data_IF_054665880134
#
_entry.id   IF_054665880134
#
_cell.length_a   1.000
_cell.length_b   1.000
_cell.length_c   1.000
_cell.angle_alpha   90.00
_cell.angle_beta   90.00
_cell.angle_gamma   90.00
#
_symmetry.space_group_name_H-M   'P 1'
#
loop_
_entity.id
_entity.type
_entity.pdbx_description
1 polymer ?
#
# COMPACT_ATOMS: atom_id res chain seq x y z
N UNK A 1 62.87 -27.29 6.31
CA UNK A 1 61.90 -26.41 6.14
C UNK A 1 60.90 -26.47 7.04
N UNK A 2 60.80 -25.42 8.43
CA UNK A 2 59.81 -25.95 9.40
C UNK A 2 58.42 -25.95 9.52
N UNK A 3 57.77 -27.22 9.81
CA UNK A 3 56.66 -27.29 9.61
C UNK A 3 55.71 -26.20 9.69
N UNK A 4 56.04 -25.05 10.54
CA UNK A 4 55.46 -24.08 10.74
C UNK A 4 55.11 -22.75 9.26
N UNK A 5 56.06 -23.13 8.53
CA UNK A 5 56.01 -22.29 7.49
C UNK A 5 54.90 -22.94 6.20
N UNK A 6 54.71 -24.01 6.46
CA UNK A 6 53.52 -24.35 5.49
C UNK A 6 52.35 -24.19 6.10
N UNK A 7 52.29 -24.26 7.39
CA UNK A 7 50.66 -24.35 8.14
C UNK A 7 49.94 -22.64 7.90
N UNK A 8 51.50 -21.94 7.75
CA UNK A 8 50.95 -20.49 7.92
C UNK A 8 50.97 -19.88 6.50
N UNK A 9 51.49 -20.36 5.48
CA UNK A 9 51.19 -20.21 3.96
C UNK A 9 49.68 -20.95 3.85
N UNK A 10 49.41 -21.91 4.43
CA UNK A 10 47.98 -22.52 3.93
C UNK A 10 46.91 -22.17 4.72
N UNK A 11 47.36 -21.52 6.01
CA UNK A 11 46.24 -21.11 6.67
C UNK A 11 45.79 -19.50 6.03
N UNK A 12 46.91 -18.86 5.33
CA UNK A 12 46.83 -17.18 4.76
C UNK A 12 46.18 -17.42 3.41
N UNK A 13 46.26 -18.32 2.18
CA UNK A 13 46.07 -18.85 1.20
C UNK A 13 44.17 -19.26 1.95
N UNK A 14 43.78 -20.27 2.83
CA UNK A 14 42.32 -20.50 3.16
C UNK A 14 41.92 -19.29 3.24
N UNK A 15 42.01 -18.59 4.04
CA UNK A 15 41.77 -17.22 4.77
C UNK A 15 41.45 -16.11 3.66
N UNK A 16 42.32 -16.03 2.56
CA UNK A 16 42.35 -15.12 1.31
C UNK A 16 40.90 -16.11 0.43
N UNK A 17 41.17 -17.16 0.26
CA UNK A 17 40.20 -17.70 -0.50
C UNK A 17 38.90 -17.16 0.38
N UNK A 18 38.61 -17.88 1.59
CA UNK A 18 37.16 -17.69 2.25
C UNK A 18 36.77 -15.48 2.09
N UNK A 19 37.64 -14.89 2.76
CA UNK A 19 37.47 -13.33 1.78
C UNK A 19 37.03 -13.21 0.14
N UNK A 20 37.84 -13.54 -0.63
CA UNK A 20 37.15 -14.07 -1.63
C UNK A 20 35.68 -14.35 -2.42
N UNK A 21 35.79 -15.27 -1.68
CA UNK A 21 34.08 -16.12 -2.17
C UNK A 21 33.43 -15.00 -1.19
N UNK A 22 33.11 -14.71 0.13
CA UNK A 22 32.80 -13.47 0.79
C UNK A 22 32.41 -12.39 0.16
N UNK A 23 33.06 -12.12 -0.64
CA UNK A 23 32.42 -10.75 -1.50
C UNK A 23 31.64 -10.82 -2.96
N UNK A 24 31.45 -12.06 -3.28
CA UNK A 24 30.50 -12.58 -4.41
C UNK A 24 28.69 -12.29 -3.91
N UNK A 25 28.81 -12.18 -2.73
CA UNK A 25 26.88 -11.98 -2.40
C UNK A 25 26.94 -10.35 -1.91
N UNK A 26 27.45 -9.88 -1.81
CA UNK A 26 27.15 -8.54 -1.36
C UNK A 26 26.91 -7.72 -2.58
N UNK A 27 27.96 -7.83 -3.94
CA UNK A 27 27.55 -7.05 -4.88
C UNK A 27 26.47 -7.30 -5.56
N UNK A 28 25.86 -8.72 -5.71
CA UNK A 28 24.39 -9.34 -5.86
C UNK A 28 23.58 -8.95 -5.62
N UNK A 29 23.77 -8.33 -3.82
CA UNK A 29 22.25 -7.90 -3.23
C UNK A 29 21.84 -6.39 -4.02
N UNK A 30 23.18 -5.38 -4.35
CA UNK A 30 22.88 -4.00 -4.36
C UNK A 30 22.02 -4.24 -6.24
N UNK A 31 22.53 -5.07 -7.07
CA UNK A 31 22.33 -5.09 -8.19
C UNK A 31 20.45 -5.72 -8.02
N UNK A 32 20.46 -6.16 -7.33
CA UNK A 32 18.60 -6.71 -6.91
C UNK A 32 18.26 -5.63 -6.84
N UNK A 33 19.03 -4.92 -5.37
CA UNK A 33 17.50 -3.89 -4.92
C UNK A 33 17.37 -2.34 -6.14
N UNK A 34 18.46 -2.05 -7.09
CA UNK A 34 18.53 -1.35 -7.93
C UNK A 34 17.65 -1.45 -9.41
N UNK A 35 17.92 -2.73 -9.95
CA UNK A 35 16.43 -3.32 -10.55
C UNK A 35 14.70 -3.12 -9.70
N UNK A 36 15.26 -3.44 -9.04
CA UNK A 36 13.51 -3.21 -7.95
C UNK A 36 13.20 -2.28 -7.99
N UNK A 37 13.81 -0.98 -7.51
CA UNK A 37 13.39 0.09 -7.39
C UNK A 37 13.47 0.40 -8.81
N UNK A 38 13.85 0.63 -9.94
CA UNK A 38 13.34 0.54 -11.53
C UNK A 38 12.27 0.71 -11.91
N UNK A 39 11.79 -1.10 -11.07
CA UNK A 39 10.92 -1.51 -12.07
C UNK A 39 9.79 -0.74 -11.79
N UNK A 40 9.75 -0.53 -9.77
CA UNK A 40 8.63 0.02 -8.89
C UNK A 40 8.53 1.27 -10.03
N UNK A 41 9.05 1.70 -10.13
CA UNK A 41 9.38 3.47 -10.68
C UNK A 41 9.15 3.45 -11.96
N UNK A 42 9.13 2.37 -12.94
CA UNK A 42 8.17 1.97 -14.08
C UNK A 42 6.88 2.00 -13.86
N UNK A 43 6.68 1.12 -13.02
CA UNK A 43 5.06 0.83 -13.38
C UNK A 43 4.36 1.82 -11.87
N UNK A 44 4.69 2.53 -11.72
CA UNK A 44 4.35 3.63 -10.39
C UNK A 44 4.19 5.09 -11.37
N UNK A 45 5.17 5.10 -12.96
CA UNK A 45 4.69 5.76 -13.97
C UNK A 45 3.41 5.62 -14.87
N UNK A 46 2.86 4.33 -14.64
CA UNK A 46 1.73 3.69 -15.57
C UNK A 46 0.10 4.37 -14.69
N UNK A 47 0.71 4.15 -13.02
CA UNK A 47 -0.66 4.96 -12.20
C UNK A 47 -0.87 6.68 -12.81
N UNK A 48 -1.73 6.52 -14.13
CA UNK A 48 -2.48 7.93 -14.48
C UNK A 48 -3.22 8.87 -13.34
N UNK A 49 -2.62 9.53 -12.51
CA UNK A 49 -3.35 9.88 -10.90
C UNK A 49 -4.42 11.04 -12.04
N UNK A 50 -5.82 11.13 -11.86
CA UNK A 50 -6.58 12.06 -12.37
C UNK A 50 -6.54 13.10 -11.77
N UNK A 51 -6.13 14.47 -13.13
CA UNK A 51 -6.43 16.08 -12.29
C UNK A 51 -7.10 16.16 -11.20
N UNK A 52 -6.75 17.30 -10.97
CA UNK A 52 -7.53 17.78 -9.52
C UNK A 52 -8.87 18.28 -9.87
N UNK A 53 -9.27 18.61 -11.02
CA UNK A 53 -10.71 18.85 -11.81
C UNK A 53 -11.57 18.18 -12.08
N UNK A 54 -10.94 16.87 -12.41
CA UNK A 54 -11.67 15.16 -12.76
C UNK A 54 -12.05 14.85 -10.92
N UNK A 55 -11.15 15.03 -9.79
CA UNK A 55 -10.95 14.30 -8.91
C UNK A 55 -12.56 15.76 -8.01
N UNK A 56 -12.45 16.87 -8.44
CA UNK A 56 -13.46 17.50 -8.15
C UNK A 56 -15.30 17.37 -8.48
N UNK A 57 -14.81 17.25 -9.87
CA UNK A 57 -15.78 16.80 -10.62
C UNK A 57 -16.53 15.55 -10.03
N UNK A 58 -16.25 14.66 -9.97
CA UNK A 58 -16.51 12.96 -9.39
C UNK A 58 -16.61 13.02 -7.62
N UNK A 59 -16.46 14.16 -6.74
CA UNK A 59 -16.60 14.23 -5.61
C UNK A 59 -17.41 15.21 -5.70
N UNK A 60 -18.04 16.01 -5.82
CA UNK A 60 -18.79 16.78 -6.64
C UNK A 60 -20.49 16.13 -6.94
N UNK A 61 -20.18 15.12 -7.81
CA UNK A 61 -21.09 14.00 -8.16
C UNK A 61 -21.89 13.53 -7.24
N UNK A 62 -20.74 12.67 -6.45
CA UNK A 62 -21.09 11.65 -4.97
C UNK A 62 -21.70 12.61 -4.02
N UNK A 63 -21.08 14.02 -3.27
CA UNK A 63 -21.81 14.85 -2.81
C UNK A 63 -23.25 15.17 -3.17
N UNK A 64 -23.36 14.98 -4.02
CA UNK A 64 -25.18 15.36 -4.64
C UNK A 64 -25.65 14.08 -4.26
N UNK A 65 -25.13 12.77 -4.57
CA UNK A 65 -25.94 11.30 -4.89
C UNK A 65 -26.40 11.27 -3.14
N UNK A 66 -25.13 12.01 -2.51
CA UNK A 66 -25.17 10.92 -0.95
C UNK A 66 -26.17 12.56 -0.41
N UNK A 67 -26.40 13.08 -0.81
CA UNK A 67 -27.39 14.63 -0.15
C UNK A 67 -28.42 14.27 -0.33
N UNK A 68 -28.97 13.89 -1.59
CA UNK A 68 -30.01 13.07 -2.20
C UNK A 68 -30.82 12.09 -1.56
N UNK A 69 -29.89 10.78 -1.36
CA UNK A 69 -30.24 9.65 -0.54
C UNK A 69 -29.95 10.01 0.80
N UNK A 70 -29.72 11.26 1.98
CA UNK A 70 -30.06 11.93 2.95
C UNK A 70 -31.59 12.28 2.85
N UNK A 71 -31.51 13.02 2.26
CA UNK A 71 -33.28 13.54 1.58
C UNK A 71 -34.55 12.29 1.82
N UNK A 72 -33.96 11.20 0.68
CA UNK A 72 -35.22 10.34 0.75
C UNK A 72 -34.99 9.53 2.06
N UNK A 73 -34.64 9.18 2.68
CA UNK A 73 -34.01 8.45 4.01
C UNK A 73 -35.19 8.89 4.97
N UNK A 74 -34.44 10.53 5.15
CA UNK A 74 -35.39 11.13 6.23
C UNK A 74 -36.56 11.99 6.35
N UNK A 75 -36.79 11.63 4.84
CA UNK A 75 -38.17 12.00 4.02
C UNK A 75 -39.36 10.68 4.85
N UNK A 76 -38.25 9.37 4.40
CA UNK A 76 -39.17 7.78 4.58
C UNK A 76 -38.88 8.04 6.51
N UNK A 77 -38.29 8.19 7.15
CA UNK A 77 -38.12 8.29 8.49
C UNK A 77 -39.44 9.49 9.13
N UNK A 78 -39.49 10.55 8.43
CA UNK A 78 -40.51 11.31 8.91
C UNK A 78 -41.86 10.57 8.50
N UNK A 79 -42.03 10.15 7.46
CA UNK A 79 -43.13 9.66 7.09
C UNK A 79 -43.24 8.11 7.77
N UNK A 80 -43.04 7.52 8.43
CA UNK A 80 -42.88 6.55 9.25
C UNK A 80 -43.40 6.47 10.83
N UNK A 81 -42.45 7.87 11.42
CA UNK A 81 -42.66 8.25 12.80
C UNK A 81 -44.51 9.03 12.56
N UNK A 82 -45.02 9.76 11.99
CA UNK A 82 -46.12 9.94 11.38
C UNK A 82 -47.44 8.69 11.44
N UNK A 83 -46.51 7.57 10.80
CA UNK A 83 -48.05 6.73 10.51
C UNK A 83 -47.93 5.73 11.89
N UNK A 84 -46.89 5.82 11.99
CA UNK A 84 -46.34 4.49 13.25
C UNK A 84 -46.78 4.65 14.47
N UNK A 85 -46.27 6.38 14.86
CA UNK A 85 -45.99 6.36 16.86
C UNK A 85 -47.47 7.68 16.37
N UNK A 86 -47.64 8.85 15.73
CA UNK A 86 -48.27 9.33 16.38
C UNK A 86 -49.91 9.21 15.73
N UNK A 87 -50.12 8.21 14.57
CA UNK A 87 -51.46 7.79 14.22
C UNK A 87 -51.71 6.21 15.49
N UNK A 88 -51.23 5.57 15.68
CA UNK A 88 -51.56 4.60 16.71
C UNK A 88 -51.41 5.08 18.04
N UNK A 89 -50.27 5.75 18.15
CA UNK A 89 -50.48 6.79 20.11
C UNK A 89 -51.99 7.31 20.28
N UNK A 90 -52.51 8.52 19.05
CA UNK A 90 -53.66 9.25 19.15
C UNK A 90 -55.04 8.08 18.66
N UNK A 91 -54.93 6.67 18.20
CA UNK A 91 -55.71 5.82 17.93
C UNK A 91 -56.23 5.20 19.25
N UNK A 92 -55.18 4.73 20.01
CA UNK A 92 -54.96 3.68 20.98
C UNK A 92 -55.22 4.64 23.05
N UNK A 93 -55.20 5.48 22.30
CA UNK A 93 -55.45 6.59 24.01
C UNK A 93 -56.23 7.65 23.61
#
# INVERSE_FOLDING_TARGET
>A
MDLSLIIAAVLTLVVVVALLVWRQPVLAWTQRSTVFIRDVRAEVRKVTWPSWDDLRRSTLVITIIVILIGILIGLMDWLFSLILIDFFGRAFG
#
